data_IF_179653251603
#
_entry.id   IF_179653251603
#
_cell.length_a   1.000
_cell.length_b   1.000
_cell.length_c   1.000
_cell.angle_alpha   90.00
_cell.angle_beta   90.00
_cell.angle_gamma   90.00
#
_symmetry.space_group_name_H-M   'P 1'
#
loop_
_entity.id
_entity.type
_entity.pdbx_description
1 polymer ?
#
# COMPACT_ATOMS: atom_id res chain seq x y z
N UNK A 1 3.61 -6.73 -17.01
CA UNK A 1 2.92 -7.49 -15.81
C UNK A 1 2.78 -6.40 -14.62
N UNK A 2 1.39 -6.75 -13.97
CA UNK A 2 1.21 -5.06 -12.87
C UNK A 2 1.57 -5.75 -11.68
N UNK A 3 1.26 -7.12 -11.38
CA UNK A 3 1.65 -7.29 -10.00
C UNK A 3 2.54 -7.39 -9.38
N UNK A 4 3.67 -6.79 -9.37
CA UNK A 4 4.93 -6.94 -9.08
C UNK A 4 5.48 -5.81 -9.48
N UNK A 5 6.43 -4.62 -8.21
CA UNK A 5 7.35 -4.07 -8.27
C UNK A 5 8.78 -4.76 -7.59
N UNK A 6 9.75 -4.73 -8.60
CA UNK A 6 10.95 -5.40 -8.27
C UNK A 6 11.59 -4.21 -7.28
N UNK A 7 13.38 -5.39 -6.97
CA UNK A 7 13.95 -4.46 -5.85
C UNK A 7 14.27 -3.13 -6.17
N UNK A 8 14.91 -3.01 -7.26
CA UNK A 8 14.67 -1.86 -7.72
C UNK A 8 13.99 -0.46 -8.31
N UNK A 9 12.42 -0.53 -8.03
CA UNK A 9 11.71 -0.24 -8.73
C UNK A 9 11.18 0.37 -7.46
N UNK A 10 10.95 1.95 -7.74
CA UNK A 10 10.15 2.71 -6.67
C UNK A 10 8.73 3.36 -6.29
N UNK A 11 7.84 2.96 -5.78
CA UNK A 11 6.57 3.89 -5.34
C UNK A 11 6.57 5.54 -5.89
N UNK A 12 6.52 6.09 -6.89
CA UNK A 12 6.55 7.32 -7.13
C UNK A 12 5.13 7.80 -7.22
N UNK A 13 5.14 9.57 -7.11
CA UNK A 13 4.41 10.24 -7.41
C UNK A 13 3.23 10.07 -8.57
N UNK A 14 2.18 9.63 -8.46
CA UNK A 14 1.20 9.37 -10.11
C UNK A 14 1.29 7.61 -10.01
N UNK A 15 2.27 6.98 -8.88
CA UNK A 15 1.30 5.70 -8.97
C UNK A 15 0.15 5.96 -8.46
N UNK A 16 -0.65 4.61 -8.75
CA UNK A 16 -1.68 4.10 -8.42
C UNK A 16 -2.05 2.46 -8.07
N UNK A 17 -3.27 1.66 -7.44
CA UNK A 17 -3.60 1.07 -7.15
C UNK A 17 -4.89 0.97 -7.40
N UNK A 18 -5.43 -0.20 -8.07
CA UNK A 18 -6.98 -0.43 -8.08
C UNK A 18 -7.23 -1.69 -7.71
N UNK A 19 -8.00 -1.35 -6.77
CA UNK A 19 -9.07 -2.83 -6.35
C UNK A 19 -10.89 -2.89 -6.80
N UNK A 20 -10.97 -3.32 -7.28
CA UNK A 20 -12.28 -3.83 -8.12
C UNK A 20 -13.07 -5.45 -7.64
N UNK A 21 -14.30 -5.78 -6.65
CA UNK A 21 -14.27 -6.80 -6.44
C UNK A 21 -15.43 -7.15 -7.46
N UNK A 22 -15.89 -6.35 -8.09
CA UNK A 22 -16.84 -6.35 -9.47
C UNK A 22 -17.03 -7.25 -10.70
N UNK A 23 -15.19 -6.29 -11.32
CA UNK A 23 -14.67 -6.37 -12.36
C UNK A 23 -13.62 -7.87 -12.85
N UNK A 24 -14.55 -8.64 -13.23
CA UNK A 24 -13.89 -10.08 -13.69
C UNK A 24 -13.21 -9.13 -14.92
N UNK A 25 -13.30 -8.07 -15.78
CA UNK A 25 -12.99 -7.62 -16.96
C UNK A 25 -11.68 -6.58 -16.85
N UNK A 26 -11.11 -6.11 -15.60
CA UNK A 26 -9.57 -5.80 -15.65
C UNK A 26 -8.63 -6.81 -15.56
N UNK A 27 -9.68 -7.99 -15.11
CA UNK A 27 -8.22 -8.69 -15.33
C UNK A 27 -7.79 -9.60 -16.48
N UNK A 28 -8.52 -8.94 -18.32
CA UNK A 28 -7.84 -9.39 -19.35
C UNK A 28 -8.29 -7.94 -20.24
N UNK A 29 -8.53 -6.87 -19.43
CA UNK A 29 -8.56 -5.46 -20.04
C UNK A 29 -7.30 -4.63 -19.96
N UNK A 30 -6.99 -3.21 -20.41
CA UNK A 30 -6.24 -2.56 -20.26
C UNK A 30 -6.42 -1.45 -19.14
N UNK A 31 -5.53 -1.32 -17.78
CA UNK A 31 -6.12 -0.42 -17.01
C UNK A 31 -5.99 1.20 -17.24
N UNK A 32 -7.23 1.51 -16.92
CA UNK A 32 -7.43 2.64 -16.69
C UNK A 32 -6.05 3.68 -16.69
N UNK A 33 -5.68 4.89 -16.99
CA UNK A 33 -5.12 5.77 -16.63
C UNK A 33 -5.51 6.70 -15.70
N UNK A 34 -4.44 7.33 -14.41
CA UNK A 34 -5.03 8.05 -13.60
C UNK A 34 -5.74 9.06 -14.29
N UNK A 35 -5.41 9.74 -15.28
CA UNK A 35 -6.24 10.88 -15.60
C UNK A 35 -7.74 10.62 -16.19
N UNK A 36 -7.77 9.58 -16.73
CA UNK A 36 -9.14 9.27 -17.04
C UNK A 36 -9.95 8.67 -15.26
N UNK A 37 -9.29 7.93 -14.61
CA UNK A 37 -9.79 7.96 -13.65
C UNK A 37 -10.26 9.24 -12.68
N UNK A 38 -9.38 10.51 -12.71
CA UNK A 38 -9.35 11.49 -12.11
C UNK A 38 -10.77 12.27 -13.14
N UNK A 39 -10.77 11.92 -14.27
CA UNK A 39 -11.94 12.83 -14.72
C UNK A 39 -13.22 12.31 -14.57
N UNK A 40 -13.07 10.64 -13.86
CA UNK A 40 -14.23 10.55 -13.35
C UNK A 40 -15.35 11.25 -12.26
N UNK A 41 -17.07 11.90 -12.13
CA UNK A 41 -16.76 12.35 -10.86
C UNK A 41 -17.83 11.54 -10.30
N UNK A 42 -17.17 11.38 -9.22
CA UNK A 42 -17.98 10.67 -8.35
C UNK A 42 -17.47 9.34 -7.44
N UNK A 43 -18.15 8.73 -6.96
CA UNK A 43 -18.05 7.23 -6.38
C UNK A 43 -17.98 5.94 -7.67
N UNK A 44 -17.00 6.16 -8.59
CA UNK A 44 -17.23 4.93 -9.43
C UNK A 44 -17.63 3.59 -8.58
N UNK A 45 -17.85 3.12 -7.62
CA UNK A 45 -18.27 1.90 -6.91
C UNK A 45 -16.89 1.16 -6.28
N UNK A 46 -15.07 0.70 -7.08
CA UNK A 46 -14.25 0.41 -6.76
C UNK A 46 -13.49 1.21 -6.15
N UNK A 47 -12.24 0.91 -5.39
CA UNK A 47 -11.39 1.41 -4.78
C UNK A 47 -9.71 1.67 -5.88
N UNK A 48 -9.75 3.05 -5.64
CA UNK A 48 -7.81 3.42 -5.81
C UNK A 48 -7.05 4.05 -5.34
N UNK A 49 -6.18 3.48 -4.75
CA UNK A 49 -5.18 4.00 -4.02
C UNK A 49 -3.97 4.67 -5.10
N UNK A 50 -4.15 6.18 -4.34
CA UNK A 50 -3.33 6.96 -5.29
C UNK A 50 -2.38 7.42 -4.61
N UNK A 51 -0.96 7.63 -4.72
CA UNK A 51 0.63 8.08 -4.17
C UNK A 51 0.68 9.70 -4.82
N UNK A 52 0.73 10.23 -4.00
CA UNK A 52 1.06 12.06 -4.05
C UNK A 52 1.21 12.91 -3.14
N UNK A 53 2.39 12.75 -2.42
CA UNK A 53 3.27 13.20 -2.11
C UNK A 53 2.77 14.81 -1.66
N UNK A 54 2.81 15.45 -2.61
CA UNK A 54 2.04 17.14 -2.57
C UNK A 54 0.74 17.06 -2.02
N UNK A 55 -0.28 16.37 -1.63
CA UNK A 55 -1.35 16.30 -1.11
C UNK A 55 -1.79 15.32 0.00
N UNK A 56 -0.84 14.34 0.38
CA UNK A 56 -0.72 13.24 1.28
C UNK A 56 0.19 13.71 2.17
N UNK A 57 0.12 14.56 3.15
CA UNK A 57 0.60 15.43 4.31
C UNK A 57 0.62 14.06 5.07
N UNK A 58 -0.61 12.56 5.64
CA UNK A 58 -0.12 11.83 5.96
C UNK A 58 0.99 10.98 6.12
N UNK A 59 0.86 11.02 4.35
CA UNK A 59 2.63 9.73 4.04
C UNK A 59 3.61 10.45 4.29
N UNK A 60 3.48 11.86 4.36
CA UNK A 60 4.90 12.81 4.13
C UNK A 60 4.99 12.26 5.62
N UNK A 61 4.16 12.59 6.52
CA UNK A 61 4.65 12.33 8.46
C UNK A 61 5.50 10.77 8.70
N UNK A 62 4.69 9.89 7.91
CA UNK A 62 4.92 8.44 8.09
C UNK A 62 6.32 8.15 7.32
N UNK A 63 6.56 9.12 6.24
CA UNK A 63 8.07 9.28 5.82
C UNK A 63 8.95 9.34 6.65
N UNK A 64 8.72 10.78 6.85
CA UNK A 64 9.37 11.59 8.36
C UNK A 64 9.90 10.61 9.48
N UNK A 65 8.35 9.99 9.76
CA UNK A 65 9.19 8.87 10.76
C UNK A 65 9.70 7.73 10.21
N UNK A 66 9.70 7.04 9.09
CA UNK A 66 10.52 6.07 8.67
C UNK A 66 12.16 6.66 9.26
N UNK A 67 12.41 8.07 8.40
CA UNK A 67 13.85 8.83 8.57
C UNK A 67 14.26 8.68 9.72
N UNK A 68 13.32 9.22 10.74
CA UNK A 68 13.90 8.81 12.28
C UNK A 68 14.25 7.54 12.74
N UNK A 69 13.33 6.68 12.12
CA UNK A 69 13.76 4.80 12.79
C UNK A 69 15.25 4.80 12.10
N UNK A 70 15.04 5.18 10.94
CA UNK A 70 16.60 4.90 9.70
C UNK A 70 17.84 5.45 10.66
N UNK A 71 17.22 6.53 11.26
CA UNK A 71 18.65 7.09 12.10
C UNK A 71 19.11 6.09 13.29
N UNK A 72 18.18 5.58 13.98
CA UNK A 72 18.21 5.18 15.59
C UNK A 72 19.14 3.07 14.85
N UNK A 73 18.33 3.16 13.56
CA UNK A 73 18.43 1.43 13.39
C UNK A 73 19.03 1.49 12.05
N UNK A 74 20.56 1.83 11.45
CA UNK A 74 21.07 1.98 10.15
C UNK A 74 20.52 1.09 9.50
N UNK A 75 21.01 0.60 8.42
CA UNK A 75 20.76 -0.47 7.19
C UNK A 75 21.55 -1.62 7.62
N UNK A 76 22.88 -1.75 8.48
CA UNK A 76 23.52 -2.99 9.29
C UNK A 76 23.11 -3.31 10.22
N UNK A 77 21.94 -3.12 10.75
CA UNK A 77 20.71 -3.50 11.34
C UNK A 77 19.24 -3.77 10.70
N UNK A 78 19.71 -4.55 9.29
CA UNK A 78 18.52 -4.55 8.47
C UNK A 78 16.92 -5.33 8.88
N UNK A 79 16.88 -6.14 9.85
CA UNK A 79 16.27 -7.23 10.57
C UNK A 79 15.95 -6.23 11.21
N UNK A 80 16.25 -5.14 12.52
CA UNK A 80 15.52 -4.63 12.91
C UNK A 80 14.87 -3.69 12.27
N UNK A 81 15.68 -2.74 11.64
CA UNK A 81 15.08 -1.59 10.81
C UNK A 81 13.56 -1.97 10.48
N UNK A 82 13.44 -3.42 9.31
CA UNK A 82 12.58 -4.13 8.74
C UNK A 82 11.06 -4.34 10.01
N UNK A 83 11.69 -4.60 10.98
CA UNK A 83 10.97 -4.97 11.97
C UNK A 83 9.92 -3.58 12.01
N UNK A 84 10.76 -2.42 12.74
CA UNK A 84 10.41 -0.82 12.99
C UNK A 84 9.49 -0.30 12.24
N UNK A 85 9.86 -0.35 10.62
CA UNK A 85 8.96 -0.29 9.66
C UNK A 85 8.05 -0.88 9.41
N UNK A 86 7.66 -1.95 9.80
CA UNK A 86 6.73 -3.37 9.74
C UNK A 86 5.43 -2.40 10.92
N UNK A 87 6.18 -2.32 11.90
CA UNK A 87 5.56 -1.91 13.39
C UNK A 87 5.13 -0.40 12.88
N UNK A 88 5.59 0.32 12.10
CA UNK A 88 4.82 1.31 12.13
C UNK A 88 3.35 1.35 11.15
N UNK A 89 3.96 0.82 10.13
CA UNK A 89 2.67 0.23 8.81
C UNK A 89 1.30 -0.22 9.88
N UNK A 90 1.86 -1.54 10.96
CA UNK A 90 0.73 -1.51 11.35
C UNK A 90 -0.05 -0.60 11.97
N UNK A 91 0.62 0.00 12.75
CA UNK A 91 -0.10 1.25 13.93
C UNK A 91 -0.61 2.21 12.99
N UNK A 92 -0.21 2.65 11.75
CA UNK A 92 -0.99 3.40 11.22
C UNK A 92 -2.03 2.71 10.26
N UNK A 93 -2.49 1.62 10.02
CA UNK A 93 -3.10 0.99 9.13
C UNK A 93 -4.16 -0.16 10.01
N UNK A 94 -4.29 0.37 11.42
CA UNK A 94 -5.32 -0.53 12.09
C UNK A 94 -5.13 -1.67 13.04
N UNK A 95 -3.62 -1.49 13.98
CA UNK A 95 -3.02 -2.50 14.47
C UNK A 95 -3.28 -3.90 13.91
N UNK A 96 -2.52 -5.33 15.00
CA UNK A 96 -2.89 -5.96 14.72
C UNK A 96 -3.84 -6.83 14.35
N UNK A 97 -4.13 -7.94 13.40
CA UNK A 97 -5.47 -8.36 12.67
C UNK A 97 -5.42 -9.69 13.45
N UNK A 98 -6.27 -10.13 13.77
CA UNK A 98 -6.94 -11.63 14.19
C UNK A 98 -7.52 -12.47 13.36
N UNK A 99 -8.83 -11.62 12.65
CA UNK A 99 -9.81 -11.98 12.15
C UNK A 99 -9.54 -11.53 10.66
N UNK A 100 -8.79 -11.59 9.20
CA UNK A 100 -9.13 -11.27 8.61
C UNK A 100 -10.61 -10.89 7.94
N UNK A 101 -11.73 -11.58 7.95
CA UNK A 101 -12.92 -11.43 7.21
C UNK A 101 -13.44 -10.44 8.34
N UNK A 102 -13.42 -10.54 9.28
CA UNK A 102 -14.14 -9.33 10.20
C UNK A 102 -12.99 -7.80 9.80
N UNK A 103 -11.58 -8.03 9.24
CA UNK A 103 -11.15 -6.93 8.99
C UNK A 103 -11.68 -6.28 7.16
N UNK A 104 -11.71 -7.16 6.32
CA UNK A 104 -12.45 -7.00 5.31
C UNK A 104 -13.97 -6.51 5.20
N UNK A 105 -14.86 -7.13 6.05
CA UNK A 105 -15.92 -6.01 6.56
C UNK A 105 -15.86 -4.69 7.00
N UNK A 106 -15.11 -4.49 7.91
CA UNK A 106 -14.67 -3.17 8.69
C UNK A 106 -14.58 -1.94 7.48
N UNK A 107 -13.09 -2.67 6.70
CA UNK A 107 -12.49 -2.09 5.71
C UNK A 107 -13.68 -1.70 4.24
N UNK A 108 -14.59 -2.83 4.34
CA UNK A 108 -16.07 -2.67 3.14
C UNK A 108 -16.72 -1.18 3.02
N UNK A 109 -17.17 -1.05 5.00
CA UNK A 109 -17.52 -0.17 5.52
C UNK A 109 -17.17 1.31 5.09
N UNK A 110 -15.91 1.17 5.68
CA UNK A 110 -14.88 2.38 5.87
C UNK A 110 -14.25 3.40 4.61
N UNK A 111 -14.13 2.28 3.60
CA UNK A 111 -13.62 2.68 2.42
C UNK A 111 -15.00 3.44 1.65
N UNK A 112 -16.14 2.77 1.76
CA UNK A 112 -17.79 3.20 1.10
C UNK A 112 -17.42 4.76 2.13
N UNK A 113 -17.96 4.82 3.13
CA UNK A 113 -17.80 6.08 3.93
C UNK A 113 -16.69 7.19 3.41
N UNK A 114 -15.56 6.63 3.55
CA UNK A 114 -14.62 7.80 3.02
C UNK A 114 -14.56 8.37 1.34
N UNK A 115 -15.07 7.53 0.40
CA UNK A 115 -15.20 7.46 -0.98
C UNK A 115 -16.70 8.60 -1.20
N UNK A 116 -17.53 7.94 -0.09
CA UNK A 116 -18.57 9.03 -0.06
C UNK A 116 -18.61 10.47 0.36
N UNK A 117 -17.62 10.75 1.78
CA UNK A 117 -17.36 12.04 1.92
C UNK A 117 -16.10 12.91 1.31
N UNK A 118 -15.64 12.14 0.42
CA UNK A 118 -14.44 12.86 -0.25
C UNK A 118 -14.79 12.98 -1.90
N UNK A 119 -15.98 12.40 -2.26
CA UNK A 119 -16.90 11.98 -3.47
C UNK A 119 -15.93 11.98 -4.37
N UNK A 120 -15.41 11.09 -3.81
CA UNK A 120 -14.15 10.49 -5.18
C UNK A 120 -13.93 8.73 -4.99
N UNK A 121 -13.54 7.80 -5.81
CA UNK A 121 -12.63 7.02 -5.81
C UNK A 121 -11.31 6.59 -5.58
N UNK A 122 -10.78 8.00 -5.63
CA UNK A 122 -9.11 8.02 -5.56
C UNK A 122 -8.70 8.53 -3.98
N UNK A 123 -8.07 7.17 -3.51
CA UNK A 123 -7.86 7.51 -2.03
C UNK A 123 -6.59 7.54 -1.77
N UNK A 124 -5.83 8.68 -1.02
CA UNK A 124 -4.45 8.89 -0.98
C UNK A 124 -3.93 7.58 0.52
N UNK A 125 -2.97 7.03 -0.03
CA UNK A 125 -2.93 6.03 1.02
C UNK A 125 -2.65 6.21 2.43
N UNK A 126 -2.27 7.83 3.04
CA UNK A 126 -2.11 8.36 4.19
C UNK A 126 -3.65 8.26 4.86
N UNK A 127 -4.97 8.26 3.79
CA UNK A 127 -6.36 8.65 4.49
C UNK A 127 -6.81 7.10 5.19
N UNK A 128 -6.05 6.46 4.67
CA UNK A 128 -6.70 4.54 5.26
C UNK A 128 -5.84 4.31 6.48
N UNK A 129 -6.55 4.44 7.43
CA UNK A 129 -6.54 4.05 8.61
C UNK A 129 -6.68 2.53 9.19
N UNK A 130 -7.76 2.14 8.08
CA UNK A 130 -7.76 0.41 8.58
C UNK A 130 -7.70 -0.73 7.09
N UNK A 131 -6.30 -0.63 7.14
CA UNK A 131 -5.87 -1.57 5.80
C UNK A 131 -5.87 -2.67 5.72
N UNK A 132 -6.29 -3.38 4.73
CA UNK A 132 -5.83 -5.02 4.13
C UNK A 132 -4.28 -5.07 3.96
N UNK A 133 -4.00 -6.20 3.64
CA UNK A 133 -2.57 -6.91 3.12
C UNK A 133 -2.38 -5.94 2.06
N UNK A 134 -2.72 -5.65 1.25
CA UNK A 134 -2.37 -5.01 0.01
C UNK A 134 -2.24 -3.33 -0.10
N UNK A 135 -2.77 -2.89 0.99
CA UNK A 135 -2.57 -1.72 1.40
C UNK A 135 -1.05 -1.25 2.39
N UNK A 136 -1.23 -2.45 3.36
CA UNK A 136 0.15 -2.35 4.30
C UNK A 136 1.09 -2.72 3.53
N UNK A 137 1.75 -3.92 2.64
CA UNK A 137 2.14 -4.05 1.59
C UNK A 137 2.63 -2.80 0.70
N UNK A 138 1.51 -2.23 0.08
CA UNK A 138 2.02 -0.70 -0.65
C UNK A 138 2.18 0.24 0.00
N UNK A 139 1.98 -0.09 1.36
CA UNK A 139 2.42 1.31 2.07
C UNK A 139 4.13 1.18 2.94
N UNK A 140 3.76 -0.29 3.10
CA UNK A 140 5.55 -1.20 3.79
C UNK A 140 6.78 -0.94 2.48
N UNK A 141 5.83 -1.17 1.25
CA UNK A 141 7.22 -0.58 -0.01
C UNK A 141 7.75 0.60 0.08
N UNK A 142 6.44 1.70 0.17
CA UNK A 142 7.13 2.79 -0.23
C UNK A 142 8.16 3.61 0.74
N UNK A 143 7.89 2.99 2.17
CA UNK A 143 8.78 3.20 3.67
C UNK A 143 10.22 2.68 3.50
N UNK A 144 9.94 1.52 2.97
CA UNK A 144 11.05 1.25 3.11
C UNK A 144 12.06 1.66 1.97
N UNK A 145 11.74 2.14 0.68
CA UNK A 145 11.96 2.42 -0.50
C UNK A 145 12.86 4.07 0.09
N UNK A 146 12.30 4.53 0.90
CA UNK A 146 12.56 5.99 1.75
C UNK A 146 13.59 6.02 2.60
N UNK A 147 14.15 4.85 3.07
CA UNK A 147 14.92 4.63 4.09
C UNK A 147 15.84 3.56 3.54
N UNK A 148 16.11 2.68 1.84
CA UNK A 148 16.92 1.94 1.50
C UNK A 148 16.48 0.68 2.01
N UNK A 149 15.73 0.26 2.12
CA UNK A 149 15.84 -1.57 2.17
C UNK A 149 15.62 -2.28 1.26
N UNK A 150 15.98 -3.14 0.84
CA UNK A 150 15.69 -3.42 -0.67
C UNK A 150 14.53 -4.69 -0.29
N UNK A 151 13.09 -3.90 -0.74
CA UNK A 151 11.77 -4.57 -0.95
C UNK A 151 11.49 -4.94 -2.23
N UNK A 152 11.02 -5.73 -2.51
CA UNK A 152 9.91 -6.47 -3.66
C UNK A 152 8.59 -6.00 -3.03
N UNK A 153 7.92 -6.08 -3.72
CA UNK A 153 6.27 -6.16 -4.02
C UNK A 153 5.51 -7.00 -4.71
N UNK A 154 4.96 -8.04 -4.58
CA UNK A 154 3.81 -9.20 -5.10
C UNK A 154 2.72 -9.26 -5.31
N UNK A 155 1.85 -9.29 -5.88
CA UNK A 155 0.51 -9.64 -6.13
C UNK A 155 0.11 -11.10 -6.23
N UNK A 156 -0.87 -11.33 -5.93
CA UNK A 156 -1.74 -12.15 -6.19
C UNK A 156 -1.18 -13.81 -5.70
N UNK A 157 -1.91 -14.64 -5.98
CA UNK A 157 -2.09 -16.24 -5.29
C UNK A 157 -0.72 -17.04 -5.54
N UNK A 158 -0.04 -17.18 -6.23
CA UNK A 158 1.02 -17.81 -6.56
C UNK A 158 1.93 -17.48 -5.17
N UNK A 159 1.67 -16.11 -4.32
CA UNK A 159 2.51 -15.67 -3.72
C UNK A 159 1.80 -15.84 -2.14
N UNK A 160 0.92 -15.58 -2.22
CA UNK A 160 -0.27 -15.49 -0.91
C UNK A 160 -1.10 -16.41 -0.80
N UNK A 161 -2.02 -17.48 -2.33
CA UNK A 161 -2.77 -18.27 -1.86
C UNK A 161 -4.31 -17.15 -1.76
N UNK A 162 -4.00 -15.94 -2.33
CA UNK A 162 -5.20 -15.29 -2.85
C UNK A 162 -4.84 -14.30 -3.67
N UNK A 163 -5.76 -14.01 -5.01
CA UNK A 163 -5.64 -13.16 -6.02
C UNK A 163 -5.10 -11.26 -5.66
N UNK A 164 -5.93 -11.28 -4.33
CA UNK A 164 -5.95 -9.65 -4.55
C UNK A 164 -4.85 -9.38 -3.12
N UNK A 165 -4.73 -10.16 -2.33
CA UNK A 165 -3.23 -9.96 -1.77
C UNK A 165 -2.28 -9.67 -2.01
N UNK A 166 -1.12 -8.66 -1.31
CA UNK A 166 0.01 -8.76 -1.88
C UNK A 166 1.30 -8.84 -0.50
N UNK A 167 1.93 -8.72 -0.89
CA UNK A 167 3.19 -9.23 0.10
C UNK A 167 4.74 -8.49 0.01
N UNK A 168 5.15 -8.35 0.97
CA UNK A 168 6.28 -7.76 0.39
C UNK A 168 7.81 -8.97 0.89
N UNK A 169 8.70 -8.87 -0.06
CA UNK A 169 10.05 -9.78 0.18
C UNK A 169 11.24 -9.04 0.03
N UNK A 170 12.07 -9.44 1.57
CA UNK A 170 13.23 -8.36 1.48
C UNK A 170 14.55 -9.27 1.45
N UNK A 171 15.58 -8.30 0.71
CA UNK A 171 16.70 -9.23 0.77
C UNK A 171 17.58 -8.73 1.71
N UNK A 172 17.57 -9.99 2.60
CA UNK A 172 18.54 -10.09 4.08
C UNK A 172 20.12 -10.01 3.89
N UNK A 173 20.57 -9.70 3.46
CA UNK A 173 22.75 -10.17 3.05
C UNK A 173 22.51 -10.77 3.98
N UNK A 174 23.03 -12.14 4.28
CA UNK A 174 23.54 -12.83 5.61
C UNK A 174 25.02 -12.27 5.59
N UNK A 175 25.23 -11.87 6.15
CA UNK A 175 27.02 -11.99 6.70
C UNK A 175 27.61 -13.30 6.67
N UNK A 176 28.65 -13.87 5.73
CA UNK A 176 28.62 -15.09 5.55
C UNK A 176 30.23 -14.93 6.91
#
# INVERSE_FOLDING_TARGET
>A
DYNCLDYHEKVVDGFYDIFDPSMESSRQGKMPSLEDLQTGIGDLGFEVIVINRAVDTALQEMEQVAQCILLDFPVANITLLVQRIADLVTDNLGGPVKDANAMLARWSETSTQLRTSLHTSLLPIGCIKLGLSRHRALLFKILADSVGIPCKLVKGSNYTGDEDDAVNIIKVDKER
#
